data_IF_129462837151
#
_entry.id   IF_129462837151
#
_cell.length_a   1.000
_cell.length_b   1.000
_cell.length_c   1.000
_cell.angle_alpha   90.00
_cell.angle_beta   90.00
_cell.angle_gamma   90.00
#
_symmetry.space_group_name_H-M   'P 1'
#
loop_
_entity.id
_entity.type
_entity.pdbx_description
1 polymer ?
#
# COMPACT_ATOMS: atom_id res chain seq x y z
N UNK A 1 -19.81 -5.08 30.97
CA UNK A 1 -20.19 -3.31 31.34
C UNK A 1 -19.58 -3.29 29.92
N UNK A 2 -18.22 -3.56 29.51
CA UNK A 2 -17.81 -2.66 28.42
C UNK A 2 -18.45 -3.17 26.67
N UNK A 3 -19.24 -4.38 27.18
CA UNK A 3 -20.02 -4.70 25.49
C UNK A 3 -20.60 -3.48 25.34
N UNK A 4 -21.58 -2.78 25.98
CA UNK A 4 -22.70 -2.04 25.91
C UNK A 4 -22.08 -0.41 25.88
N UNK A 5 -20.75 0.04 26.38
CA UNK A 5 -20.20 0.85 26.43
C UNK A 5 -20.11 1.28 24.47
N UNK A 6 -19.40 0.22 24.30
CA UNK A 6 -18.92 0.30 22.65
C UNK A 6 -20.42 0.19 21.50
N UNK A 7 -21.13 -0.43 22.46
CA UNK A 7 -22.50 -0.61 21.06
C UNK A 7 -23.01 0.37 20.98
N UNK A 8 -23.09 1.72 21.66
CA UNK A 8 -24.03 2.71 21.86
C UNK A 8 -22.99 3.79 21.69
N UNK A 9 -21.39 3.73 21.38
CA UNK A 9 -20.66 4.46 20.31
C UNK A 9 -20.94 4.17 18.89
N UNK A 10 -20.79 2.75 18.73
CA UNK A 10 -21.07 2.81 17.27
C UNK A 10 -22.60 2.80 16.88
N UNK A 11 -23.46 2.99 17.15
CA UNK A 11 -24.75 3.91 16.63
C UNK A 11 -24.74 4.67 16.05
N UNK A 12 -23.82 6.12 16.25
CA UNK A 12 -23.80 7.58 15.83
C UNK A 12 -22.60 6.78 14.64
N UNK A 13 -21.80 6.30 14.61
CA UNK A 13 -20.94 7.03 13.77
C UNK A 13 -21.48 6.11 12.56
N UNK A 14 -20.35 7.10 11.37
CA UNK A 14 -20.32 6.63 9.97
C UNK A 14 -19.24 5.23 9.60
N UNK A 15 -19.40 4.42 8.48
CA UNK A 15 -18.52 3.73 8.15
C UNK A 15 -17.42 4.12 7.94
N UNK A 16 -17.27 5.27 7.42
CA UNK A 16 -15.73 5.69 6.87
C UNK A 16 -14.88 6.12 8.56
N UNK A 17 -16.02 6.73 9.46
CA UNK A 17 -15.15 7.21 10.73
C UNK A 17 -14.61 5.38 11.32
N UNK A 18 -15.61 4.41 11.47
CA UNK A 18 -15.32 3.65 12.18
C UNK A 18 -13.49 2.67 11.76
N UNK A 19 -13.64 2.98 10.40
CA UNK A 19 -12.24 2.61 9.56
C UNK A 19 -11.26 3.38 10.29
N UNK A 20 -10.96 5.06 10.11
CA UNK A 20 -10.41 6.09 10.60
C UNK A 20 -9.81 5.36 12.10
N UNK A 21 -10.94 5.42 12.78
CA UNK A 21 -10.85 5.37 14.39
C UNK A 21 -9.87 3.72 14.73
N UNK A 22 -10.57 3.12 13.98
CA UNK A 22 -10.05 1.36 13.72
C UNK A 22 -8.19 1.18 13.26
N UNK A 23 -7.95 2.68 12.79
CA UNK A 23 -6.63 2.37 12.11
C UNK A 23 -6.01 2.85 13.09
N UNK A 24 -6.65 4.31 13.83
CA UNK A 24 -5.64 4.98 14.71
C UNK A 24 -5.84 4.29 15.64
N UNK A 25 -6.39 2.79 16.53
CA UNK A 25 -6.80 2.33 17.75
C UNK A 25 -5.55 1.23 17.25
N UNK A 26 -5.25 1.18 16.39
CA UNK A 26 -4.45 -0.22 15.76
C UNK A 26 -2.90 0.33 16.10
N UNK A 27 -2.66 1.37 15.26
CA UNK A 27 -1.31 1.89 15.68
C UNK A 27 -0.94 2.67 16.93
N UNK A 28 -2.02 3.02 17.87
CA UNK A 28 -1.80 3.47 19.10
C UNK A 28 -0.84 2.43 19.85
N UNK A 29 -2.03 1.13 19.96
CA UNK A 29 -1.71 0.00 20.30
C UNK A 29 -0.56 -1.18 19.94
N UNK A 30 -0.05 -0.68 18.65
CA UNK A 30 1.55 -0.87 18.18
C UNK A 30 2.32 -0.44 18.18
N UNK A 31 2.31 1.07 18.88
CA UNK A 31 3.06 1.97 19.47
C UNK A 31 3.52 1.49 21.12
N UNK A 32 2.47 1.37 21.66
CA UNK A 32 2.73 1.03 22.88
C UNK A 32 3.65 -0.21 22.93
N UNK A 33 3.35 -1.56 22.16
CA UNK A 33 3.92 -2.63 22.46
C UNK A 33 5.63 -2.22 22.09
N UNK A 34 5.64 -1.37 21.03
CA UNK A 34 6.61 -1.40 20.48
C UNK A 34 7.89 -0.74 21.16
N UNK A 35 6.85 0.00 22.16
CA UNK A 35 7.43 1.10 23.52
C UNK A 35 8.29 -0.16 24.20
N UNK A 36 7.95 -1.50 24.56
CA UNK A 36 7.87 -1.93 25.64
C UNK A 36 9.77 -2.06 25.60
N UNK A 37 10.43 -2.46 26.70
CA UNK A 37 12.01 -2.85 26.54
C UNK A 37 11.96 -4.17 26.00
N UNK A 38 10.99 -5.19 26.15
CA UNK A 38 11.47 -6.66 25.38
C UNK A 38 11.12 -6.56 23.80
N UNK A 39 11.22 -5.35 23.19
CA UNK A 39 10.65 -5.14 21.66
C UNK A 39 12.03 -4.90 21.39
N UNK A 40 12.85 -4.48 21.73
CA UNK A 40 14.11 -4.07 21.00
C UNK A 40 15.14 -5.06 21.59
N UNK A 41 16.48 -5.17 20.96
CA UNK A 41 17.56 -6.16 21.41
C UNK A 41 18.50 -5.65 22.22
N UNK A 42 18.29 -4.10 22.47
CA UNK A 42 19.41 -3.70 23.98
C UNK A 42 18.30 -4.01 25.11
N UNK A 43 17.34 -4.16 24.84
CA UNK A 43 16.10 -3.91 25.99
C UNK A 43 15.89 -2.38 26.62
N UNK A 44 16.13 -2.08 25.87
CA UNK A 44 16.10 0.00 26.00
C UNK A 44 14.77 0.42 25.61
N UNK A 45 13.79 0.75 26.22
CA UNK A 45 12.51 1.49 25.40
C UNK A 45 12.65 2.73 24.20
N UNK A 46 12.31 1.81 23.06
CA UNK A 46 12.71 3.86 22.17
C UNK A 46 12.22 4.74 22.41
N UNK A 47 12.02 5.51 21.64
CA UNK A 47 11.36 6.84 22.23
C UNK A 47 9.86 6.53 21.49
N UNK A 48 9.02 7.51 22.14
CA UNK A 48 7.38 7.07 21.49
C UNK A 48 7.27 7.63 20.00
N UNK A 49 8.29 8.49 19.65
CA UNK A 49 8.11 9.25 18.26
C UNK A 49 8.30 7.80 17.23
N UNK A 50 9.54 7.35 17.79
CA UNK A 50 10.52 5.97 16.70
C UNK A 50 9.29 4.76 16.46
N UNK A 51 8.56 4.50 17.83
CA UNK A 51 7.75 3.36 17.76
C UNK A 51 6.49 3.63 17.31
N UNK A 52 5.48 5.08 17.14
CA UNK A 52 4.88 5.37 16.06
C UNK A 52 5.25 5.53 15.06
N UNK A 53 6.35 6.15 14.37
CA UNK A 53 6.40 6.16 12.94
C UNK A 53 6.89 4.65 12.74
N UNK A 54 7.43 3.95 13.19
CA UNK A 54 7.11 2.33 13.10
C UNK A 54 6.00 2.01 12.73
N UNK A 55 5.07 1.48 13.81
CA UNK A 55 4.05 1.46 14.24
C UNK A 55 2.73 1.84 12.96
N UNK A 56 2.69 3.49 12.28
CA UNK A 56 2.24 4.13 11.53
C UNK A 56 2.51 2.92 10.43
N UNK A 57 4.37 3.32 9.97
CA UNK A 57 5.01 2.40 8.66
C UNK A 57 4.51 1.11 8.40
N UNK A 58 3.68 0.19 9.58
CA UNK A 58 3.74 -1.10 9.72
C UNK A 58 2.09 -1.30 9.17
N UNK A 59 1.41 -0.62 10.24
CA UNK A 59 0.25 -0.74 9.63
C UNK A 59 -0.16 -0.42 8.77
N UNK A 60 -0.20 1.20 8.18
CA UNK A 60 0.05 1.52 7.36
C UNK A 60 0.59 0.87 5.11
N UNK A 61 1.11 -0.07 6.11
CA UNK A 61 1.65 -0.93 4.79
C UNK A 61 3.01 -0.12 4.02
N UNK A 62 3.63 0.52 4.73
CA UNK A 62 4.55 1.18 4.22
C UNK A 62 6.08 1.30 3.52
N UNK A 63 6.53 0.69 5.31
CA UNK A 63 7.70 0.31 4.76
C UNK A 63 8.94 1.16 5.14
N UNK A 64 8.60 2.61 5.56
CA UNK A 64 9.37 3.79 5.99
C UNK A 64 9.62 3.47 7.74
N UNK A 65 11.35 3.19 7.38
CA UNK A 65 11.66 3.02 8.47
C UNK A 65 12.69 3.98 9.33
N UNK A 66 13.23 4.18 10.84
CA UNK A 66 13.45 5.06 10.87
C UNK A 66 14.95 4.40 11.95
N UNK A 67 14.61 3.07 12.35
CA UNK A 67 15.67 1.88 12.76
C UNK A 67 15.73 0.53 11.92
N UNK A 68 16.69 0.41 11.96
CA UNK A 68 16.86 -1.15 10.97
C UNK A 68 16.21 -2.24 12.00
N UNK A 69 15.11 -2.50 10.96
CA UNK A 69 14.23 -3.84 11.60
C UNK A 69 14.76 -4.97 12.36
N UNK A 70 16.00 -5.40 11.21
CA UNK A 70 16.52 -6.64 11.92
C UNK A 70 18.06 -6.56 12.85
N UNK A 71 18.13 -5.61 13.43
CA UNK A 71 19.18 -5.07 14.16
C UNK A 71 19.20 -4.26 15.24
N UNK A 72 17.86 -3.87 15.22
CA UNK A 72 17.03 -3.03 16.35
C UNK A 72 16.08 -3.78 17.59
N UNK A 73 15.47 -4.66 16.61
CA UNK A 73 14.15 -5.07 17.33
C UNK A 73 14.57 -6.49 17.30
N UNK A 74 14.17 -6.83 19.13
CA UNK A 74 14.08 -8.30 19.04
C UNK A 74 13.07 -9.37 18.37
N UNK A 75 13.08 -10.57 18.57
CA UNK A 75 12.19 -11.20 17.75
C UNK A 75 10.90 -11.04 18.33
N UNK A 76 10.43 -10.30 19.67
CA UNK A 76 8.92 -9.96 19.96
C UNK A 76 8.90 -9.12 18.96
N UNK A 77 9.65 -7.90 18.91
CA UNK A 77 9.04 -6.94 18.32
C UNK A 77 9.25 -6.87 16.72
N UNK A 78 9.96 -7.82 16.16
CA UNK A 78 9.65 -8.20 14.49
C UNK A 78 8.55 -9.04 14.57
N UNK A 79 7.78 -10.09 15.99
CA UNK A 79 6.55 -10.66 15.75
C UNK A 79 5.46 -9.60 15.94
N UNK A 80 5.62 -8.65 16.59
CA UNK A 80 4.49 -7.40 16.56
C UNK A 80 4.66 -6.55 15.34
N UNK A 81 5.84 -5.92 14.66
CA UNK A 81 5.63 -5.53 13.44
C UNK A 81 4.64 -6.79 12.13
N UNK A 82 4.85 -7.58 12.89
CA UNK A 82 4.58 -8.80 11.27
C UNK A 82 3.07 -8.62 11.63
N UNK A 83 2.54 -8.54 12.90
CA UNK A 83 1.12 -8.61 13.12
C UNK A 83 0.49 -7.39 12.86
N UNK A 84 1.28 -6.21 12.81
CA UNK A 84 0.70 -4.80 12.75
C UNK A 84 0.72 -5.02 10.84
N UNK A 85 1.39 -5.27 10.17
CA UNK A 85 1.48 -5.65 8.81
C UNK A 85 0.33 -6.39 8.31
N UNK A 86 -0.11 -7.50 9.02
CA UNK A 86 -1.36 -8.43 8.60
C UNK A 86 -2.52 -7.66 8.84
N UNK A 87 -2.36 -7.22 10.24
CA UNK A 87 -3.63 -6.51 10.00
C UNK A 87 -3.96 -5.36 9.49
N UNK A 88 -2.90 -4.46 8.34
CA UNK A 88 -3.05 -3.26 8.03
C UNK A 88 -3.08 -3.89 6.94
N UNK A 89 -2.77 -4.96 5.84
CA UNK A 89 -2.24 -5.32 4.87
C UNK A 89 -3.89 -6.02 4.33
N UNK A 90 -4.12 -6.49 4.99
CA UNK A 90 -5.93 -7.02 4.73
C UNK A 90 -7.14 -6.08 5.20
N UNK A 91 -6.84 -4.90 6.09
CA UNK A 91 -7.27 -4.42 6.31
C UNK A 91 -8.29 -4.27 7.85
N UNK A 92 -8.28 -3.10 8.65
CA UNK A 92 -8.68 -3.33 10.21
C UNK A 92 -9.90 -4.11 10.50
N UNK A 93 -11.13 -3.61 9.68
CA UNK A 93 -12.06 -4.23 9.68
C UNK A 93 -12.68 -5.30 8.38
N UNK A 94 -11.52 -5.70 7.84
CA UNK A 94 -11.67 -7.35 7.18
C UNK A 94 -11.11 -7.76 8.82
N UNK A 95 -9.98 -8.00 9.45
CA UNK A 95 -9.70 -8.45 10.04
C UNK A 95 -10.31 -8.86 11.79
N UNK A 96 -11.27 -7.59 11.94
CA UNK A 96 -12.22 -7.56 12.81
C UNK A 96 -13.02 -8.12 12.21
N UNK A 97 -13.82 -8.26 11.43
CA UNK A 97 -14.79 -9.16 10.70
C UNK A 97 -13.99 -10.68 10.76
N UNK A 98 -13.37 -11.06 10.33
CA UNK A 98 -12.86 -12.26 10.57
C UNK A 98 -12.84 -13.25 11.70
N UNK A 99 -12.56 -12.12 12.94
CA UNK A 99 -12.36 -12.55 14.29
C UNK A 99 -13.69 -12.99 14.79
N UNK A 100 -15.28 -12.10 14.61
CA UNK A 100 -16.51 -12.05 14.73
C UNK A 100 -17.05 -13.27 13.95
N UNK A 101 -16.29 -13.77 12.89
CA UNK A 101 -17.33 -14.43 12.35
C UNK A 101 -16.52 -15.94 13.19
N UNK A 102 -14.94 -16.29 13.34
CA UNK A 102 -14.57 -17.55 13.98
C UNK A 102 -15.30 -17.32 15.39
N UNK A 103 -15.66 -16.39 15.92
CA UNK A 103 -15.93 -16.26 17.40
C UNK A 103 -17.68 -17.12 17.23
N UNK A 104 -18.28 -16.86 16.13
CA UNK A 104 -19.59 -17.73 15.56
C UNK A 104 -20.80 -16.67 16.21
N UNK A 105 -20.26 -15.14 16.23
CA UNK A 105 -21.05 -13.88 16.51
C UNK A 105 -21.54 -13.83 14.99
N UNK A 106 -23.12 -13.16 15.01
CA UNK A 106 -23.65 -13.06 13.57
C UNK A 106 -23.33 -11.50 13.38
N UNK A 107 -22.92 -11.29 11.97
CA UNK A 107 -22.55 -9.85 11.92
C UNK A 107 -23.83 -9.02 11.26
N UNK A 108 -23.95 -7.78 11.90
CA UNK A 108 -25.37 -7.15 11.55
C UNK A 108 -24.84 -6.14 10.45
N UNK A 109 -25.91 -5.69 9.80
CA UNK A 109 -26.15 -4.67 8.47
C UNK A 109 -25.34 -3.74 8.77
N UNK A 110 -25.26 -2.70 9.67
CA UNK A 110 -23.99 -1.72 9.81
C UNK A 110 -22.45 -2.21 9.84
N UNK A 111 -22.28 -3.48 10.14
CA UNK A 111 -20.93 -4.01 10.35
C UNK A 111 -20.66 -4.41 8.36
N UNK A 112 -21.53 -5.27 7.78
CA UNK A 112 -21.56 -5.28 6.43
C UNK A 112 -21.28 -4.47 5.17
N UNK A 113 -21.89 -3.22 5.60
CA UNK A 113 -22.53 -1.79 5.28
C UNK A 113 -20.24 -1.88 5.03
N UNK A 114 -20.00 -1.46 6.71
CA UNK A 114 -18.38 -1.37 6.78
C UNK A 114 -17.49 -1.80 6.05
N UNK A 115 -17.59 -3.04 6.60
CA UNK A 115 -17.00 -4.30 5.50
C UNK A 115 -16.95 -4.02 4.18
N UNK A 116 -18.05 -3.59 3.54
CA UNK A 116 -18.60 -3.37 1.51
C UNK A 116 -17.48 -2.11 1.11
N UNK A 117 -17.17 -0.95 2.24
CA UNK A 117 -16.89 0.17 1.80
C UNK A 117 -15.44 -0.16 2.36
N UNK A 118 -14.72 -0.92 3.19
CA UNK A 118 -13.24 -1.57 3.66
C UNK A 118 -12.85 -2.15 2.08
N UNK A 119 -13.73 -2.90 1.67
CA UNK A 119 -12.81 -3.71 0.55
C UNK A 119 -13.16 -3.18 -0.86
N UNK A 120 -13.92 -2.46 -0.80
CA UNK A 120 -14.48 -1.21 -2.07
C UNK A 120 -15.29 -2.40 -2.93
N UNK A 121 -16.06 -3.68 -1.91
CA UNK A 121 -17.00 -4.20 -3.01
C UNK A 121 -18.54 -3.80 -3.37
N UNK A 122 -18.65 -3.97 -4.57
CA UNK A 122 -19.72 -3.41 -5.11
C UNK A 122 -21.05 -3.48 -4.76
N UNK A 123 -21.23 -4.90 -3.79
CA UNK A 123 -22.46 -5.44 -3.16
C UNK A 123 -22.23 -5.66 -1.30
N UNK A 124 -23.80 -5.03 -0.84
CA UNK A 124 -23.55 -5.78 0.76
C UNK A 124 -23.62 -7.22 0.83
N UNK A 125 -24.75 -7.84 0.15
CA UNK A 125 -24.98 -9.32 0.10
C UNK A 125 -23.60 -9.96 -0.67
N UNK A 126 -23.01 -11.07 0.17
CA UNK A 126 -21.92 -11.95 0.08
C UNK A 126 -21.06 -11.55 0.31
N UNK A 127 -21.08 -10.22 1.39
CA UNK A 127 -19.37 -9.45 1.44
C UNK A 127 -18.72 -10.73 2.58
N UNK A 128 -19.32 -11.33 4.02
CA UNK A 128 -18.78 -12.23 4.58
C UNK A 128 -18.37 -13.49 3.80
N UNK A 129 -19.09 -14.05 2.92
CA UNK A 129 -18.27 -15.19 2.11
C UNK A 129 -17.00 -14.46 1.33
N UNK A 130 -17.11 -13.20 0.82
CA UNK A 130 -16.10 -12.73 -0.02
C UNK A 130 -14.71 -12.61 1.20
N UNK A 131 -15.24 -11.82 2.28
CA UNK A 131 -14.11 -11.78 3.47
C UNK A 131 -13.51 -13.38 3.48
N UNK A 132 -14.08 -14.36 3.97
CA UNK A 132 -13.43 -15.15 4.19
C UNK A 132 -12.54 -16.45 3.31
N UNK A 133 -13.24 -15.15 1.80
CA UNK A 133 -12.19 -16.19 0.93
C UNK A 133 -11.08 -15.28 0.60
N UNK A 134 -10.81 -14.06 1.07
CA UNK A 134 -9.91 -12.96 1.21
C UNK A 134 -8.71 -13.53 1.86
N UNK A 135 -8.82 -14.10 3.23
CA UNK A 135 -8.67 -14.29 4.24
C UNK A 135 -8.09 -15.71 4.41
N UNK A 136 -8.39 -17.18 3.48
CA UNK A 136 -8.26 -17.86 3.12
C UNK A 136 -7.11 -18.05 2.14
N UNK A 137 -7.14 -17.25 0.79
CA UNK A 137 -6.43 -17.02 0.12
C UNK A 137 -4.91 -16.30 0.25
N UNK A 138 -5.26 -15.07 0.79
CA UNK A 138 -3.70 -14.52 2.00
C UNK A 138 -3.10 -15.76 2.23
N UNK A 139 -3.32 -16.18 3.28
CA UNK A 139 -3.10 -17.14 4.18
C UNK A 139 -2.18 -18.24 3.24
N UNK A 140 -2.63 -18.79 2.02
CA UNK A 140 -2.47 -19.60 1.16
C UNK A 140 -1.16 -19.50 0.54
N UNK A 141 -1.22 -17.91 -0.40
CA UNK A 141 -0.51 -17.08 -0.68
C UNK A 141 0.85 -16.96 0.09
N UNK A 142 0.55 -16.69 1.46
CA UNK A 142 1.83 -16.33 2.02
C UNK A 142 2.72 -18.24 2.67
N UNK A 143 1.94 -18.82 2.40
CA UNK A 143 2.27 -20.13 3.04
C UNK A 143 3.51 -20.70 1.92
N UNK A 144 2.54 -20.23 0.67
CA UNK A 144 3.38 -20.71 -0.27
C UNK A 144 4.61 -19.79 -0.58
N UNK A 145 4.33 -18.47 -0.24
CA UNK A 145 5.87 -17.84 0.01
C UNK A 145 6.91 -18.13 0.97
N UNK A 146 6.04 -18.46 1.81
CA UNK A 146 7.37 -19.08 3.02
C UNK A 146 7.71 -20.01 2.61
N UNK A 147 7.12 -21.16 2.24
CA UNK A 147 7.85 -22.13 1.99
C UNK A 147 9.35 -21.50 0.62
N UNK A 148 9.06 -21.38 -0.65
CA UNK A 148 9.95 -20.98 -1.78
C UNK A 148 10.92 -19.61 -1.10
N UNK A 149 10.47 -19.28 -0.24
CA UNK A 149 11.93 -18.36 0.48
C UNK A 149 12.63 -19.11 1.11
N UNK A 150 11.96 -19.46 1.87
CA UNK A 150 12.83 -19.90 2.95
C UNK A 150 13.67 -21.18 2.69
N UNK A 151 13.18 -21.91 1.43
CA UNK A 151 14.00 -23.23 1.02
C UNK A 151 15.52 -22.50 0.30
N UNK A 152 15.73 -21.15 0.07
CA UNK A 152 16.74 -20.15 -0.46
C UNK A 152 17.08 -19.96 0.89
N UNK A 153 16.67 -19.16 2.17
CA UNK A 153 17.09 -18.33 2.96
C UNK A 153 17.75 -19.43 4.25
N UNK A 154 17.28 -20.91 4.18
CA UNK A 154 17.59 -21.51 4.96
C UNK A 154 19.10 -22.02 4.44
N UNK A 155 19.67 -22.29 3.59
CA UNK A 155 20.87 -22.37 3.00
C UNK A 155 21.66 -21.35 3.24
N UNK A 156 21.34 -20.43 3.56
CA UNK A 156 22.38 -19.12 3.80
C UNK A 156 22.39 -18.70 5.18
N UNK A 157 21.44 -19.03 5.80
CA UNK A 157 21.17 -18.28 7.29
C UNK A 157 20.82 -19.99 8.20
N UNK A 158 20.70 -21.03 7.82
CA UNK A 158 20.36 -21.92 8.53
C UNK A 158 18.98 -22.30 9.01
N UNK A 159 18.29 -23.79 8.80
CA UNK A 159 16.52 -24.02 9.16
C UNK A 159 16.23 -22.48 9.67
N UNK A 160 16.19 -22.37 11.39
CA UNK A 160 15.58 -21.57 12.16
C UNK A 160 15.49 -20.22 11.63
N UNK A 161 16.68 -19.61 11.14
CA UNK A 161 16.63 -18.52 10.89
C UNK A 161 15.90 -18.45 9.24
N UNK A 162 16.18 -18.79 8.78
CA UNK A 162 15.74 -19.03 6.93
C UNK A 162 14.40 -19.42 7.18
N UNK A 163 13.42 -19.74 8.19
CA UNK A 163 12.06 -20.03 7.93
C UNK A 163 11.58 -18.77 8.78
N UNK A 164 11.92 -18.05 9.79
CA UNK A 164 11.51 -16.78 10.15
C UNK A 164 11.85 -15.80 8.93
N UNK A 165 12.72 -15.44 8.32
CA UNK A 165 12.71 -14.51 7.35
C UNK A 165 12.14 -14.73 6.22
N UNK A 166 11.72 -16.53 5.99
CA UNK A 166 10.86 -17.09 4.55
C UNK A 166 9.51 -16.65 4.96
N UNK A 167 8.94 -16.44 6.24
CA UNK A 167 7.84 -16.09 7.14
C UNK A 167 7.56 -14.44 6.98
N UNK A 168 8.29 -13.74 6.97
CA UNK A 168 8.27 -12.61 7.45
C UNK A 168 8.41 -11.71 6.23
N UNK A 169 9.32 -12.21 5.23
CA UNK A 169 9.54 -11.45 3.72
C UNK A 169 8.13 -11.76 2.93
N UNK A 170 7.24 -13.20 2.78
CA UNK A 170 6.04 -13.77 2.39
C UNK A 170 5.10 -12.97 3.15
N UNK A 171 4.68 -12.62 4.30
CA UNK A 171 3.87 -11.98 4.91
C UNK A 171 3.90 -10.10 4.56
N UNK A 172 5.32 -9.40 4.23
CA UNK A 172 5.72 -8.48 4.19
C UNK A 172 5.62 -8.22 2.97
N UNK A 173 5.67 -8.77 1.43
CA UNK A 173 5.31 -9.03 0.27
C UNK A 173 4.12 -9.12 -0.44
N UNK A 174 3.46 -10.02 0.29
CA UNK A 174 2.21 -10.00 0.02
C UNK A 174 0.75 -8.84 0.49
N UNK A 175 1.45 -8.29 1.69
CA UNK A 175 0.78 -6.88 2.48
C UNK A 175 1.39 -6.01 1.63
N UNK A 176 2.65 -6.24 0.75
CA UNK A 176 3.04 -5.01 0.19
C UNK A 176 3.63 -3.99 1.14
N UNK A 177 4.52 -4.27 2.07
CA UNK A 177 4.96 -3.61 3.55
C UNK A 177 5.73 -2.87 3.47
N UNK A 178 6.71 -4.05 2.23
CA UNK A 178 8.62 -3.36 2.25
C UNK A 178 9.53 -3.65 4.15
N UNK A 179 8.64 -4.03 4.64
CA UNK A 179 9.49 -4.35 5.92
C UNK A 179 10.13 -5.76 5.13
N UNK A 180 11.93 -5.58 5.79
CA UNK A 180 12.79 -7.08 6.11
C UNK A 180 13.59 -7.53 6.51
N UNK A 181 14.24 -8.24 6.98
CA UNK A 181 15.01 -8.67 8.28
C UNK A 181 16.46 -8.54 7.61
N UNK A 182 16.56 -8.19 6.32
CA UNK A 182 17.80 -8.76 5.31
C UNK A 182 19.28 -7.31 6.43
N UNK A 183 18.91 -6.45 7.02
CA UNK A 183 19.56 -5.73 8.07
C UNK A 183 20.35 -6.48 8.74
N UNK A 184 20.32 -8.02 9.36
CA UNK A 184 21.62 -8.34 10.21
C UNK A 184 22.87 -8.32 9.10
N UNK A 185 23.34 -8.49 8.26
CA UNK A 185 24.04 -8.50 6.89
C UNK A 185 24.74 -7.24 6.90
N UNK A 186 23.74 -5.98 6.17
CA UNK A 186 24.35 -5.10 6.22
C UNK A 186 23.10 -3.99 6.78
N UNK A 187 22.82 -3.18 7.10
CA UNK A 187 21.53 -2.00 8.02
C UNK A 187 21.23 -1.36 6.58
N UNK A 188 19.95 -1.06 6.34
CA UNK A 188 19.23 -0.73 5.90
C UNK A 188 19.35 -1.45 4.49
N UNK A 189 20.38 -2.43 3.81
CA UNK A 189 20.57 -2.82 2.67
C UNK A 189 19.19 -3.35 1.92
N UNK A 190 17.82 -3.46 2.62
CA UNK A 190 16.93 -4.79 1.61
C UNK A 190 17.37 -5.76 1.29
N UNK A 191 17.21 -5.97 0.11
CA UNK A 191 17.34 -7.46 -1.01
C UNK A 191 18.29 -7.03 -2.02
N UNK A 192 19.18 -6.23 -1.41
CA UNK A 192 20.44 -6.15 -2.00
C UNK A 192 21.31 -7.41 -2.39
N UNK A 193 21.29 -7.96 -1.41
CA UNK A 193 22.19 -9.52 -1.49
C UNK A 193 21.83 -9.92 -2.31
N UNK A 194 19.96 -10.31 -2.67
CA UNK A 194 19.57 -11.25 -3.65
C UNK A 194 19.47 -10.59 -5.03
N UNK A 195 19.63 -9.17 -5.36
CA UNK A 195 19.34 -8.77 -6.20
C UNK A 195 19.24 -9.44 -7.99
N UNK A 196 20.39 -10.56 -7.90
CA UNK A 196 20.33 -11.28 -8.99
C UNK A 196 20.32 -12.92 -9.14
N UNK A 197 19.33 -12.86 -7.64
CA UNK A 197 19.21 -13.93 -7.65
C UNK A 197 17.21 -14.86 -8.02
N UNK A 198 17.17 -15.08 -9.36
CA UNK A 198 16.09 -15.56 -9.82
C UNK A 198 14.62 -15.83 -8.97
N UNK A 199 14.94 -16.89 -7.97
CA UNK A 199 13.72 -17.44 -7.24
C UNK A 199 13.41 -16.96 -6.25
N UNK A 200 14.57 -15.76 -5.56
CA UNK A 200 14.08 -14.55 -4.55
C UNK A 200 12.91 -13.43 -5.60
N UNK A 201 13.57 -13.28 -6.46
CA UNK A 201 13.15 -11.75 -6.65
C UNK A 201 11.98 -12.32 -7.65
N UNK A 202 11.49 -13.76 -8.56
CA UNK A 202 10.30 -13.71 -9.13
C UNK A 202 9.27 -14.12 -8.09
N UNK A 203 9.86 -14.71 -6.84
CA UNK A 203 8.42 -15.00 -5.58
C UNK A 203 8.41 -13.36 -5.34
N UNK A 204 8.82 -12.75 -4.63
CA UNK A 204 9.43 -11.59 -3.83
C UNK A 204 8.24 -10.77 -5.04
N UNK A 205 8.68 -10.45 -6.62
CA UNK A 205 7.60 -9.77 -7.18
C UNK A 205 6.62 -10.52 -7.89
N UNK A 206 5.92 -11.68 -7.68
CA UNK A 206 4.92 -12.57 -7.83
C UNK A 206 3.76 -12.27 -6.75
N UNK A 207 4.32 -11.98 -5.43
CA UNK A 207 3.60 -11.59 -4.24
C UNK A 207 2.99 -10.82 -3.96
N UNK A 208 4.20 -9.60 -4.50
CA UNK A 208 3.28 -8.03 -4.48
C UNK A 208 2.80 -8.30 -5.38
N UNK A 209 3.12 -8.45 -6.82
CA UNK A 209 1.65 -7.92 -8.04
C UNK A 209 0.22 -8.72 -7.21
N UNK A 210 0.54 -10.22 -6.95
CA UNK A 210 -0.89 -10.32 -6.29
C UNK A 210 -1.25 -9.82 -5.49
N UNK A 211 -0.61 -9.65 -4.29
CA UNK A 211 -0.91 -8.47 -3.23
C UNK A 211 -1.63 -7.24 -3.81
N UNK A 212 -1.48 -6.66 -4.84
CA UNK A 212 -1.68 -5.26 -5.20
C UNK A 212 -2.76 -5.37 -6.57
N UNK A 213 -3.27 -6.36 -6.81
CA UNK A 213 -4.10 -6.59 -8.20
C UNK A 213 -6.20 -6.70 -7.28
N UNK A 214 -6.13 -6.69 -6.03
CA UNK A 214 -6.97 -6.53 -5.77
C UNK A 214 -7.98 -8.04 -5.17
N UNK A 215 -8.41 -7.92 -4.13
CA UNK A 215 -9.45 -9.28 -4.09
C UNK A 215 -10.84 -9.68 -4.60
N UNK A 216 -11.06 -8.70 -5.45
CA UNK A 216 -12.07 -8.89 -6.27
C UNK A 216 -11.26 -9.18 -7.84
N UNK A 217 -10.08 -9.31 -8.13
CA UNK A 217 -9.79 -9.37 -9.22
C UNK A 217 -9.22 -10.84 -8.66
N UNK A 218 -8.89 -11.78 -7.56
CA UNK A 218 -8.60 -12.78 -7.06
C UNK A 218 -9.90 -13.78 -7.70
N UNK A 219 -11.09 -12.90 -7.52
CA UNK A 219 -12.29 -13.67 -7.05
C UNK A 219 -12.75 -13.97 -8.93
N UNK A 220 -12.23 -12.90 -9.76
CA UNK A 220 -12.46 -13.33 -11.15
C UNK A 220 -11.89 -14.15 -11.77
N UNK A 221 -10.57 -14.34 -11.13
CA UNK A 221 -9.48 -14.98 -12.08
C UNK A 221 -9.81 -16.43 -11.32
N UNK A 222 -10.26 -16.84 -10.11
CA UNK A 222 -11.09 -17.95 -9.97
C UNK A 222 -11.89 -18.81 -9.95
N UNK A 223 -13.15 -18.08 -10.37
CA UNK A 223 -14.19 -18.28 -10.73
C UNK A 223 -14.09 -18.20 -12.47
N UNK A 224 -13.98 -17.45 -12.82
CA UNK A 224 -13.83 -17.40 -14.56
C UNK A 224 -12.08 -17.50 -15.20
N UNK A 225 -11.58 -18.05 -14.29
CA UNK A 225 -10.56 -18.45 -14.84
C UNK A 225 -9.87 -17.86 -16.56
N UNK A 226 -9.43 -18.55 -17.82
CA UNK A 226 -9.08 -18.23 -18.89
C UNK A 226 -10.15 -16.91 -19.49
N UNK A 227 -11.05 -16.83 -18.80
CA UNK A 227 -12.24 -16.30 -20.08
C UNK A 227 -12.38 -14.81 -19.57
N UNK A 228 -11.08 -14.26 -19.99
CA UNK A 228 -11.21 -12.38 -19.43
C UNK A 228 -11.91 -11.43 -19.95
N UNK A 229 -12.74 -12.00 -20.92
CA UNK A 229 -13.97 -11.49 -21.63
C UNK A 229 -15.74 -11.13 -20.89
N UNK A 230 -15.20 -12.42 -19.93
CA UNK A 230 -16.27 -12.11 -18.41
C UNK A 230 -15.99 -11.44 -17.09
N UNK A 231 -14.48 -10.98 -16.93
CA UNK A 231 -13.97 -10.55 -15.98
C UNK A 231 -14.80 -9.24 -15.63
N UNK A 232 -14.77 -8.61 -14.51
CA UNK A 232 -15.73 -7.07 -14.22
C UNK A 232 -14.92 -6.41 -15.13
N UNK A 233 -15.64 -4.84 -15.55
CA UNK A 233 -14.46 -4.04 -16.18
C UNK A 233 -13.19 -3.46 -15.15
N UNK A 234 -13.78 -3.33 -13.86
CA UNK A 234 -12.30 -2.88 -12.95
C UNK A 234 -11.24 -4.10 -12.69
N UNK A 235 -11.67 -5.64 -12.80
CA UNK A 235 -10.70 -6.18 -13.01
C UNK A 235 -9.70 -6.50 -14.33
N UNK A 236 -10.59 -5.94 -15.88
CA UNK A 236 -9.76 -5.87 -16.94
C UNK A 236 -8.71 -4.35 -16.49
N UNK A 237 -9.58 -3.80 -16.02
CA UNK A 237 -8.35 -2.14 -16.41
C UNK A 237 -7.34 -2.94 -15.47
N UNK A 238 -7.64 -3.26 -14.40
CA UNK A 238 -6.53 -3.35 -13.33
C UNK A 238 -5.69 -4.48 -14.09
N UNK A 239 -5.48 -5.45 -14.47
CA UNK A 239 -4.44 -5.96 -15.04
C UNK A 239 -3.96 -5.75 -16.50
N UNK A 240 -4.65 -4.69 -17.04
CA UNK A 240 -4.24 -4.24 -18.14
C UNK A 240 -3.40 -3.12 -17.73
N UNK A 241 -3.69 -2.22 -16.90
CA UNK A 241 -2.88 -1.07 -16.39
C UNK A 241 -1.27 -1.83 -15.25
N UNK A 242 -1.90 -2.69 -14.52
CA UNK A 242 -0.49 -3.54 -13.98
C UNK A 242 0.03 -4.00 -14.66
N UNK A 243 0.25 -4.49 -15.70
CA UNK A 243 1.18 -4.84 -17.30
C UNK A 243 1.79 -4.09 -17.64
N UNK A 244 1.14 -2.73 -18.14
CA UNK A 244 1.74 -1.42 -18.46
C UNK A 244 2.82 -1.08 -17.64
N UNK A 245 2.59 -0.45 -16.42
CA UNK A 245 3.05 -0.35 -15.25
C UNK A 245 4.40 -1.02 -14.99
N UNK A 246 4.64 -2.06 -15.24
CA UNK A 246 5.33 -3.13 -15.03
C UNK A 246 6.50 -3.25 -16.38
N UNK A 247 5.61 -3.12 -17.51
CA UNK A 247 6.09 -3.03 -18.51
C UNK A 247 7.24 -2.31 -18.89
N UNK A 248 6.77 -0.90 -19.19
CA UNK A 248 7.33 -0.15 -19.62
C UNK A 248 8.06 0.32 -18.91
N UNK A 249 8.31 0.69 -17.16
CA UNK A 249 9.19 1.15 -16.46
C UNK A 249 10.92 0.06 -16.91
N UNK A 250 10.28 -1.45 -16.78
CA UNK A 250 10.81 -2.36 -16.81
C UNK A 250 12.16 -1.83 -18.02
N UNK A 251 11.22 -2.07 -19.24
CA UNK A 251 12.15 -1.61 -20.35
C UNK A 251 12.92 -0.44 -20.30
N UNK A 252 12.61 0.71 -19.84
CA UNK A 252 13.45 1.82 -19.80
C UNK A 252 14.56 1.58 -18.37
N UNK A 253 14.29 1.16 -17.15
CA UNK A 253 15.24 1.01 -16.64
C UNK A 253 16.30 0.02 -17.43
N UNK A 254 15.90 -1.25 -17.52
CA UNK A 254 16.70 -2.01 -18.30
C UNK A 254 17.97 -1.47 -19.41
N UNK A 255 17.40 -0.27 -20.41
CA UNK A 255 17.96 0.22 -21.82
C UNK A 255 19.03 1.51 -20.94
N UNK A 256 18.09 2.62 -20.02
CA UNK A 256 18.19 3.98 -19.68
C UNK A 256 19.48 3.80 -18.67
N UNK A 257 18.91 2.89 -17.70
CA UNK A 257 19.76 3.28 -15.66
C UNK A 257 20.67 2.00 -15.57
N UNK A 258 20.35 0.85 -16.10
CA UNK A 258 21.13 -0.34 -15.24
C UNK A 258 22.51 -0.64 -16.44
N UNK A 259 23.10 -0.17 -17.76
CA UNK A 259 24.19 -0.23 -18.73
C UNK A 259 25.35 -0.82 -18.17
N UNK A 260 25.53 -0.49 -16.67
CA UNK A 260 26.99 -0.98 -16.28
C UNK A 260 26.86 -2.33 -15.96
N UNK A 261 25.46 -3.15 -15.67
CA UNK A 261 25.36 -3.95 -15.17
C UNK A 261 25.38 -5.42 -16.14
N UNK A 262 25.80 -6.38 -16.17
CA UNK A 262 25.65 -7.80 -17.06
C UNK A 262 24.19 -7.86 -17.34
N UNK A 263 23.78 -8.33 -18.76
CA UNK A 263 22.04 -8.50 -18.87
C UNK A 263 21.76 -9.09 -18.52
N UNK A 264 22.33 -10.65 -17.87
CA UNK A 264 21.49 -11.81 -17.19
C UNK A 264 21.11 -11.09 -15.88
N UNK A 265 21.73 -10.32 -15.25
CA UNK A 265 21.69 -9.82 -13.99
C UNK A 265 20.83 -8.63 -14.12
N UNK A 266 21.02 -7.45 -15.04
CA UNK A 266 20.07 -6.49 -15.36
C UNK A 266 18.66 -6.63 -15.46
N UNK A 267 18.23 -7.90 -16.25
CA UNK A 267 16.68 -7.77 -16.74
C UNK A 267 16.02 -8.12 -15.40
N UNK A 268 16.42 -8.86 -13.98
CA UNK A 268 15.92 -8.74 -12.80
C UNK A 268 15.71 -8.24 -11.91
N UNK A 269 16.87 -6.43 -11.93
CA UNK A 269 16.90 -5.61 -11.18
C UNK A 269 16.01 -4.92 -11.80
N UNK A 270 15.78 -4.30 -13.35
CA UNK A 270 15.01 -3.87 -13.94
C UNK A 270 13.55 -4.58 -13.34
N UNK A 271 13.01 -5.67 -13.98
CA UNK A 271 12.05 -5.29 -13.43
C UNK A 271 11.40 -5.33 -12.04
N UNK A 272 12.48 -5.93 -11.30
CA UNK A 272 12.33 -5.83 -9.58
C UNK A 272 11.86 -4.14 -9.32
N UNK A 273 12.48 -3.05 -9.90
CA UNK A 273 12.80 -2.11 -9.76
C UNK A 273 11.01 -1.25 -10.91
N UNK A 274 10.42 -1.82 -11.59
CA UNK A 274 9.61 -1.53 -11.79
C UNK A 274 8.19 -2.25 -11.17
N UNK A 275 8.30 -2.78 -10.15
CA UNK A 275 7.12 -3.54 -9.64
C UNK A 275 7.29 -3.01 -8.12
N UNK A 276 8.20 -2.92 -7.21
CA UNK A 276 8.57 -2.62 -5.99
C UNK A 276 7.79 -0.71 -5.84
N UNK A 277 8.19 0.23 -6.74
CA UNK A 277 7.39 1.04 -6.71
C UNK A 277 5.69 1.44 -6.55
N UNK A 278 5.44 0.09 -6.91
CA UNK A 278 4.23 -0.32 -6.87
C UNK A 278 3.77 -0.66 -5.74
N UNK A 279 3.68 0.16 -4.36
CA UNK A 279 4.09 0.02 -3.08
C UNK A 279 4.34 -1.08 -2.29
N UNK A 280 5.11 -1.81 -2.65
CA UNK A 280 5.89 -2.91 -2.38
C UNK A 280 7.12 -2.27 -1.47
N UNK A 281 8.27 -1.45 -1.79
CA UNK A 281 9.05 -0.67 -0.83
C UNK A 281 10.33 -1.73 -0.77
N UNK A 282 10.60 -2.99 -1.16
CA UNK A 282 11.65 -3.91 -1.56
C UNK A 282 12.80 -3.23 -2.22
N UNK A 283 14.16 -3.39 -1.76
CA UNK A 283 15.14 -2.31 -2.97
C UNK A 283 16.18 -3.65 -2.95
N UNK A 284 16.65 -3.63 -4.56
CA UNK A 284 17.43 -4.68 -5.09
C UNK A 284 18.20 -4.13 -5.80
N UNK A 285 18.38 -2.66 -5.62
CA UNK A 285 19.58 -1.81 -5.78
C UNK A 285 19.89 -0.45 -4.70
N UNK A 286 21.27 0.24 -4.88
CA UNK A 286 21.15 1.75 -4.30
C UNK A 286 20.23 2.53 -5.42
N UNK A 287 19.65 3.13 -5.13
CA UNK A 287 18.57 4.19 -6.04
C UNK A 287 19.52 5.62 -5.67
N UNK A 288 20.45 5.68 -4.96
CA UNK A 288 21.37 7.00 -4.74
C UNK A 288 21.52 7.10 -6.44
N UNK A 289 22.09 5.86 -6.87
CA UNK A 289 22.97 6.39 -8.38
C UNK A 289 22.30 6.29 -9.51
N UNK A 290 20.76 5.91 -9.29
CA UNK A 290 19.19 6.68 -10.13
C UNK A 290 19.92 7.88 -10.96
N UNK A 291 19.78 7.95 -12.08
CA UNK A 291 19.53 9.37 -13.02
C UNK A 291 18.37 10.37 -11.95
N UNK A 292 18.30 11.65 -11.91
CA UNK A 292 17.11 11.87 -11.31
C UNK A 292 16.01 11.99 -12.73
N UNK A 293 15.98 11.87 -13.92
CA UNK A 293 15.40 11.29 -14.76
C UNK A 293 14.57 9.62 -14.46
N UNK A 294 15.17 8.67 -13.73
CA UNK A 294 15.01 7.96 -13.54
C UNK A 294 14.16 7.73 -12.01
N UNK A 295 14.38 8.35 -10.91
CA UNK A 295 14.06 9.33 -10.02
C UNK A 295 12.60 9.64 -9.97
N UNK A 296 12.50 10.58 -11.23
CA UNK A 296 11.01 11.05 -11.11
C UNK A 296 9.97 9.91 -11.75
N UNK A 297 10.61 9.08 -12.66
CA UNK A 297 10.06 8.14 -12.78
C UNK A 297 9.62 6.97 -11.82
N UNK A 298 10.39 6.57 -11.00
CA UNK A 298 10.03 5.81 -9.91
C UNK A 298 9.14 6.84 -9.00
N UNK A 299 9.62 8.17 -8.51
CA UNK A 299 8.23 8.83 -7.80
C UNK A 299 7.04 8.24 -8.49
N UNK A 300 6.35 9.09 -10.08
CA UNK A 300 5.45 8.82 -10.77
C UNK A 300 4.89 7.34 -10.06
N UNK A 301 5.36 6.43 -10.38
CA UNK A 301 4.90 4.93 -10.12
C UNK A 301 4.69 4.65 -8.60
N UNK A 302 5.18 5.48 -7.47
CA UNK A 302 5.20 5.59 -6.34
C UNK A 302 3.69 6.13 -6.09
N UNK A 303 3.22 7.59 -7.21
CA UNK A 303 1.92 8.25 -6.77
C UNK A 303 1.26 7.33 -7.45
N UNK A 304 1.58 6.15 -7.97
CA UNK A 304 0.41 5.14 -8.65
C UNK A 304 0.22 4.15 -8.19
N UNK A 305 -0.10 4.00 -7.02
CA UNK A 305 -0.34 2.72 -6.16
C UNK A 305 -1.30 0.88 -6.84
N UNK A 306 -1.93 0.53 -6.23
CA UNK A 306 -1.99 -0.55 -6.65
C UNK A 306 -3.91 -0.70 -6.83
N UNK A 307 -4.54 -1.68 -6.77
CA UNK A 307 -5.93 -1.85 -7.24
C UNK A 307 -6.70 -1.54 -5.71
N UNK A 308 -7.93 -1.10 -6.29
CA UNK A 308 -8.99 -1.12 -5.13
C UNK A 308 -9.26 -2.24 -4.68
N UNK A 309 -9.67 -2.02 -3.14
CA UNK A 309 -9.47 -3.49 -2.23
C UNK A 309 -8.26 -4.84 -2.78
N UNK A 310 -7.07 -4.01 -1.91
CA UNK A 310 -5.82 -4.77 -2.17
C UNK A 310 -5.21 -4.66 -0.96
N UNK A 311 -3.86 -5.33 -0.59
CA UNK A 311 -2.88 -4.59 0.47
C UNK A 311 -2.97 -3.66 0.36
N UNK A 312 -2.02 -3.22 -1.61
CA UNK A 312 -1.93 -1.74 -1.43
C UNK A 312 -2.27 -0.36 -1.26
N UNK A 313 -1.73 0.14 -0.75
CA UNK A 313 -2.27 1.49 -0.29
C UNK A 313 -2.42 2.40 -1.77
N UNK A 314 -2.24 4.31 -0.88
CA UNK A 314 -1.45 5.02 -2.52
C UNK A 314 -3.02 5.21 -3.35
N UNK A 315 -2.74 5.90 -4.13
CA UNK A 315 -3.71 6.41 -5.54
C UNK A 315 -3.99 5.14 -6.13
N UNK A 316 -5.19 4.58 -6.86
CA UNK A 316 -5.35 3.60 -7.27
C UNK A 316 -5.66 3.68 -8.51
N UNK A 317 -4.78 2.12 -9.31
CA UNK A 317 -4.46 2.57 -10.73
C UNK A 317 -6.02 2.38 -11.32
N UNK A 318 -7.43 2.31 -10.76
CA UNK A 318 -8.45 2.93 -11.47
C UNK A 318 -8.36 4.06 -11.69
N UNK A 319 -7.97 5.12 -10.75
CA UNK A 319 -7.94 6.26 -10.56
C UNK A 319 -7.36 6.33 -11.86
N UNK A 320 -5.98 6.18 -11.84
CA UNK A 320 -5.33 6.73 -13.39
C UNK A 320 -5.53 6.79 -14.45
N UNK A 321 -6.31 5.28 -14.38
CA UNK A 321 -7.25 4.87 -15.70
C UNK A 321 -8.55 5.69 -16.16
N UNK A 322 -9.18 6.04 -15.10
CA UNK A 322 -10.30 6.97 -15.20
C UNK A 322 -9.77 8.28 -15.62
N UNK A 323 -8.85 8.62 -15.39
CA UNK A 323 -8.35 10.09 -15.82
C UNK A 323 -7.49 10.12 -17.00
N UNK A 324 -6.99 9.10 -16.94
CA UNK A 324 -5.70 9.03 -18.68
C UNK A 324 -7.11 8.71 -19.91
N UNK A 325 -8.38 8.27 -19.53
CA UNK A 325 -9.69 7.75 -20.52
C UNK A 325 -10.69 9.08 -20.77
N UNK A 326 -10.51 9.90 -19.82
CA UNK A 326 -11.23 10.79 -19.55
C UNK A 326 -10.28 11.66 -20.75
N UNK A 327 -8.90 12.28 -20.71
CA UNK A 327 -8.25 13.05 -21.00
C UNK A 327 -8.03 12.30 -22.36
N UNK A 328 -8.10 11.07 -22.94
CA UNK A 328 -8.36 10.58 -24.32
C UNK A 328 -9.34 10.85 -25.05
N UNK A 329 -10.70 10.72 -24.14
CA UNK A 329 -12.04 10.91 -24.67
C UNK A 329 -12.18 12.18 -25.18
N UNK A 330 -11.66 13.63 -24.44
CA UNK A 330 -11.92 15.07 -24.63
C UNK A 330 -10.76 15.01 -25.70
N UNK A 331 -9.70 14.31 -26.45
CA UNK A 331 -8.97 14.65 -27.14
C UNK A 331 -9.50 14.13 -28.43
N UNK A 332 -10.68 12.72 -28.51
CA UNK A 332 -11.37 12.15 -29.51
C UNK A 332 -12.57 13.20 -29.82
N UNK A 333 -12.72 13.99 -28.91
CA UNK A 333 -14.47 14.59 -28.85
C UNK A 333 -15.45 13.75 -28.65
N UNK A 334 -15.19 12.65 -28.34
CA UNK A 334 -16.59 11.49 -27.67
C UNK A 334 -17.24 12.14 -26.30
N UNK A 335 -18.46 11.89 -26.69
CA UNK A 335 -19.23 12.37 -25.76
C UNK A 335 -19.20 12.02 -24.23
N UNK A 336 -18.39 10.72 -24.44
CA UNK A 336 -19.09 10.08 -22.58
C UNK A 336 -17.66 8.97 -22.93
N UNK A 337 -16.91 9.07 -21.37
CA UNK A 337 -15.74 8.29 -21.08
C UNK A 337 -16.42 6.53 -21.17
N UNK A 338 -15.38 6.15 -21.92
CA UNK A 338 -15.54 4.55 -22.52
C UNK A 338 -14.27 3.61 -21.98
N UNK A 339 -14.17 2.70 -21.43
CA UNK A 339 -13.49 1.57 -21.08
C UNK A 339 -13.52 0.16 -21.32
N UNK A 340 -12.73 -0.48 -22.58
CA UNK A 340 -13.21 -1.79 -22.91
C UNK A 340 -15.01 -2.02 -23.09
N UNK A 341 -15.02 -0.71 -23.99
CA UNK A 341 -16.64 -0.66 -24.65
C UNK A 341 -18.03 -0.60 -23.20
N UNK A 342 -17.40 -0.22 -22.37
CA UNK A 342 -18.35 0.40 -21.31
C UNK A 342 -17.93 2.09 -20.65
N UNK A 343 -19.53 3.05 -20.62
CA UNK A 343 -19.48 3.90 -19.84
C UNK A 343 -18.76 4.10 -18.78
N UNK A 344 -18.28 4.96 -18.03
CA UNK A 344 -17.85 5.17 -16.91
C UNK A 344 -18.81 6.75 -16.52
N UNK A 345 -19.46 6.20 -15.43
CA UNK A 345 -20.39 7.38 -14.69
C UNK A 345 -19.62 8.63 -14.61
N UNK A 346 -19.88 10.18 -14.67
CA UNK A 346 -19.21 11.53 -14.61
C UNK A 346 -18.58 11.43 -12.91
N UNK A 347 -20.07 11.15 -12.06
CA UNK A 347 -19.57 10.57 -10.72
C UNK A 347 -18.09 10.45 -10.44
N UNK A 348 -17.30 9.05 -11.01
CA UNK A 348 -16.57 8.73 -10.89
C UNK A 348 -15.30 9.26 -11.39
N UNK A 349 -15.48 9.96 -12.72
CA UNK A 349 -14.42 10.63 -12.86
C UNK A 349 -14.16 12.33 -11.70
N UNK A 350 -15.61 12.91 -11.30
CA UNK A 350 -15.48 14.05 -10.52
C UNK A 350 -14.05 13.65 -9.05
N UNK A 351 -14.76 11.96 -8.72
CA UNK A 351 -13.77 11.47 -7.29
C UNK A 351 -12.86 11.37 -7.61
N UNK A 352 -12.13 11.03 -8.75
CA UNK A 352 -10.86 10.48 -9.73
C UNK A 352 -10.25 11.97 -9.49
N UNK A 353 -10.20 12.87 -9.91
CA UNK A 353 -10.18 14.09 -10.48
C UNK A 353 -9.81 14.95 -8.90
N UNK A 354 -10.78 14.75 -8.06
CA UNK A 354 -10.64 14.81 -6.65
C UNK A 354 -9.68 14.32 -5.79
N UNK A 355 -9.15 12.67 -6.08
CA UNK A 355 -8.42 12.07 -5.50
C UNK A 355 -6.73 12.24 -5.74
N UNK A 356 -6.95 12.80 -7.26
CA UNK A 356 -5.25 12.97 -7.80
C UNK A 356 -5.03 14.48 -7.48
N UNK A 357 -6.29 15.42 -6.99
CA UNK A 357 -6.01 16.79 -6.68
C UNK A 357 -5.53 16.91 -5.25
N UNK A 358 -5.91 15.57 -4.40
CA UNK A 358 -5.24 16.06 -3.20
C UNK A 358 -4.52 15.45 -2.99
N UNK A 359 -4.01 14.11 -3.47
CA UNK A 359 -2.69 13.45 -3.63
C UNK A 359 -1.40 14.30 -4.12
N UNK A 360 -1.76 15.04 -5.29
CA UNK A 360 -0.67 16.01 -5.61
C UNK A 360 -0.52 17.55 -4.99
N UNK A 361 -1.32 17.48 -3.85
CA UNK A 361 -1.38 18.96 -3.39
C UNK A 361 -0.35 18.59 -2.00
N UNK A 362 -0.92 17.30 -1.07
CA UNK A 362 -0.29 16.63 -0.23
C UNK A 362 1.34 16.20 -0.78
N UNK A 363 1.58 15.72 -1.36
CA UNK A 363 2.52 15.39 -2.17
C UNK A 363 3.75 16.37 -2.36
N UNK A 364 3.18 17.37 -2.82
CA UNK A 364 3.99 18.75 -3.00
C UNK A 364 3.99 19.93 -1.96
N UNK A 365 3.42 20.05 -1.51
CA UNK A 365 3.42 20.51 -0.06
C UNK A 365 4.68 20.29 1.38
N UNK A 366 4.21 18.75 1.05
CA UNK A 366 5.05 18.04 2.53
C UNK A 366 6.15 17.70 1.96
N UNK A 367 6.68 17.86 0.40
CA UNK A 367 7.82 17.76 -0.11
C UNK A 367 8.24 19.34 0.33
N UNK A 368 8.06 20.17 0.04
CA UNK A 368 8.22 21.59 0.08
C UNK A 368 8.57 21.55 1.39
N UNK A 369 7.95 21.50 2.68
CA UNK A 369 8.19 21.67 4.02
C UNK A 369 9.24 20.98 4.35
N UNK A 370 9.20 20.16 4.11
CA UNK A 370 10.36 18.88 4.86
C UNK A 370 11.88 19.28 3.98
N UNK A 371 11.58 19.44 2.61
CA UNK A 371 13.06 20.77 2.30
C UNK A 371 13.47 21.49 2.34
N UNK A 372 12.45 22.63 2.96
CA UNK A 372 12.56 23.87 3.42
C UNK A 372 13.26 23.34 5.13
N UNK A 373 12.50 22.69 5.66
CA UNK A 373 13.12 22.10 7.57
C UNK A 373 14.72 21.47 7.45
N UNK A 374 14.84 20.51 6.59
CA UNK A 374 16.33 19.33 6.43
C UNK A 374 17.08 20.36 5.68
N UNK A 375 16.74 21.11 4.78
CA UNK A 375 17.94 22.04 3.81
C UNK A 375 18.44 21.03 3.08
N UNK A 376 17.50 20.07 2.81
CA UNK A 376 17.94 18.64 1.45
C UNK A 376 17.32 19.32 0.13
N UNK A 377 17.90 18.81 -0.92
CA UNK A 377 17.05 19.19 -2.20
C UNK A 377 15.95 18.72 -2.41
N UNK A 378 14.89 19.64 -3.41
CA UNK A 378 13.95 18.87 -3.39
C UNK A 378 13.40 17.44 -4.09
N UNK A 379 14.28 16.96 -4.94
CA UNK A 379 13.88 16.13 -5.33
C UNK A 379 14.06 14.82 -4.41
N UNK A 380 14.85 14.90 -3.56
CA UNK A 380 14.81 13.75 -2.41
C UNK A 380 13.88 14.31 -1.43
N UNK A 381 13.12 15.20 -1.04
CA UNK A 381 12.27 14.84 -0.20
C UNK A 381 11.06 14.97 -0.96
N UNK A 382 10.94 15.06 -2.47
CA UNK A 382 9.45 14.70 -2.90
C UNK A 382 9.78 13.41 -3.46
N UNK A 383 10.99 12.46 -3.15
CA UNK A 383 11.43 10.40 -3.30
C UNK A 383 10.35 10.30 -1.95
N UNK A 384 10.54 10.98 -0.89
CA UNK A 384 10.07 10.50 0.52
C UNK A 384 8.36 10.59 0.46
N UNK A 385 7.73 12.13 0.02
CA UNK A 385 6.47 12.04 0.15
C UNK A 385 6.14 11.28 -0.57
N UNK A 386 6.33 11.17 -1.98
CA UNK A 386 5.93 10.14 -2.81
C UNK A 386 5.64 8.76 -2.12
N UNK A 387 7.00 8.16 -1.57
CA UNK A 387 6.87 7.18 -0.76
C UNK A 387 5.79 6.92 0.69
N UNK A 388 5.53 8.52 1.30
CA UNK A 388 5.22 8.06 2.03
C UNK A 388 3.24 7.95 1.74
N UNK A 389 3.02 8.79 0.81
CA UNK A 389 1.38 8.92 0.52
C UNK A 389 1.31 7.84 -0.23
N UNK A 390 2.22 7.47 -1.17
CA UNK A 390 1.97 6.32 -2.05
C UNK A 390 2.07 4.76 -1.10
N UNK A 391 2.31 4.92 0.33
CA UNK A 391 2.62 3.68 1.11
C UNK A 391 3.38 2.70 0.58
N UNK A 392 4.75 3.23 -0.21
CA UNK A 392 5.77 2.26 -0.99
C UNK A 392 6.92 1.84 0.01
N UNK A 393 7.67 2.98 1.08
CA UNK A 393 8.32 2.55 1.76
C UNK A 393 10.03 2.79 0.95
N UNK A 394 10.14 3.04 -0.50
CA UNK A 394 11.39 3.16 -1.12
C UNK A 394 11.86 4.40 -0.25
N UNK A 395 13.07 4.65 0.06
CA UNK A 395 14.00 5.73 0.52
C UNK A 395 14.92 6.30 -0.20
N UNK A 396 15.69 7.44 0.19
CA UNK A 396 17.27 7.91 -0.39
C UNK A 396 18.00 7.79 0.62
N UNK A 397 17.27 7.23 1.98
CA UNK A 397 18.29 6.67 2.96
C UNK A 397 18.33 8.00 3.94
N UNK A 398 17.50 9.57 3.83
CA UNK A 398 17.24 10.68 4.47
C UNK A 398 16.32 10.03 5.83
N UNK A 399 15.02 9.08 5.81
CA UNK A 399 14.77 8.90 7.04
C UNK A 399 14.81 8.54 8.39
N UNK A 400 16.03 8.14 8.49
CA UNK A 400 16.62 7.62 10.09
C UNK A 400 16.52 8.77 10.43
N UNK A 401 17.62 10.29 9.46
CA UNK A 401 17.82 11.65 9.76
C UNK A 401 16.78 12.75 10.08
N UNK A 402 15.87 12.35 9.46
CA UNK A 402 14.47 13.50 9.62
C UNK A 402 14.31 13.78 11.14
N UNK A 403 14.43 15.45 11.09
CA UNK A 403 13.76 15.87 12.58
C UNK A 403 12.29 15.24 12.89
N UNK A 404 12.09 16.16 13.85
CA UNK A 404 10.39 15.36 14.74
C UNK A 404 9.09 15.63 13.75
N UNK A 405 9.36 16.96 13.11
CA UNK A 405 8.04 17.69 12.19
C UNK A 405 8.06 16.62 10.78
N UNK A 406 9.31 16.61 10.50
CA UNK A 406 9.36 15.90 8.98
C UNK A 406 8.90 14.29 8.97
N UNK A 407 8.94 13.91 10.15
CA UNK A 407 8.87 12.87 10.67
C UNK A 407 7.00 12.46 10.73
N UNK A 408 6.40 13.73 11.41
CA UNK A 408 5.10 13.84 11.90
C UNK A 408 4.16 14.07 10.21
N UNK A 409 5.22 14.84 9.76
CA UNK A 409 4.31 15.31 8.24
C UNK A 409 4.49 13.81 7.30
N UNK A 410 5.38 12.79 7.21
CA UNK A 410 5.26 11.29 6.67
C UNK A 410 4.43 10.67 7.18
N UNK A 411 4.02 10.45 8.72
CA UNK A 411 3.39 9.99 9.34
C UNK A 411 2.04 10.40 9.45
N UNK A 412 1.52 11.51 8.43
CA UNK A 412 -0.38 11.83 8.13
C UNK A 412 0.10 11.29 6.53
N UNK A 413 0.97 12.11 6.23
CA UNK A 413 1.03 11.03 4.41
C UNK A 413 0.92 9.68 4.58
N UNK A 414 1.41 8.82 5.31
CA UNK A 414 1.67 7.32 5.53
C UNK A 414 -0.21 6.99 6.13
N UNK A 415 -0.55 7.41 6.96
CA UNK A 415 -2.42 7.25 7.01
C UNK A 415 -2.99 7.98 5.93
N UNK A 416 -2.78 9.26 5.41
CA UNK A 416 -3.84 9.43 4.17
C UNK A 416 -3.64 8.73 3.30
N UNK A 417 -2.43 7.63 2.74
CA UNK A 417 -2.59 7.11 1.96
C UNK A 417 -3.27 5.59 1.81
N UNK A 418 -3.10 5.54 3.56
CA UNK A 418 -3.65 4.08 3.62
C UNK A 418 -5.40 3.88 3.74
N UNK A 419 -5.69 4.93 4.36
CA UNK A 419 -7.46 4.94 4.46
C UNK A 419 -7.99 5.49 3.72
N UNK A 420 -6.95 6.11 2.39
CA UNK A 420 -7.61 6.17 1.03
C UNK A 420 -8.31 7.84 1.43
N UNK A 421 -7.75 8.71 0.56
CA UNK A 421 -8.51 10.03 0.71
C UNK A 421 -9.92 10.13 0.29
N UNK A 422 -10.88 9.69 -0.38
CA UNK A 422 -12.56 9.69 -0.19
C UNK A 422 -12.98 9.60 1.25
N UNK A 423 -12.60 8.54 1.68
CA UNK A 423 -12.87 8.05 3.03
C UNK A 423 -12.44 9.04 4.41
N UNK A 424 -11.02 9.97 4.45
CA UNK A 424 -11.23 11.19 5.22
C UNK A 424 -11.87 12.11 4.90
N UNK A 425 -12.37 12.62 3.69
CA UNK A 425 -12.94 13.40 3.17
C UNK A 425 -14.35 13.09 3.43
N UNK A 426 -15.18 12.37 3.15
CA UNK A 426 -16.57 12.14 3.70
C UNK A 426 -16.40 11.88 4.92
N UNK A 427 -15.34 11.35 5.90
CA UNK A 427 -15.17 11.47 7.24
C UNK A 427 -15.78 13.44 8.11
N UNK A 428 -14.39 13.60 7.31
CA UNK A 428 -14.81 15.10 7.74
C UNK A 428 -15.67 15.87 7.67
N UNK A 429 -16.68 15.89 5.96
CA UNK A 429 -17.72 16.64 5.77
C UNK A 429 -19.01 15.99 6.18
N UNK A 430 -19.52 16.49 7.27
CA UNK A 430 -20.58 16.55 7.65
C UNK A 430 -21.81 16.12 6.63
N UNK A 431 -22.50 14.74 6.38
CA UNK A 431 -23.78 14.77 5.30
C UNK A 431 -24.44 16.29 5.50
N UNK A 432 -24.06 17.51 5.37
CA UNK A 432 -25.28 18.96 4.69
C UNK A 432 -26.27 18.11 4.01
N UNK A 433 -27.44 17.71 4.07
CA UNK A 433 -28.68 17.14 3.27
C UNK A 433 -28.50 18.02 1.95
N UNK A 434 -28.31 17.17 0.68
CA UNK A 434 -28.46 18.16 -0.31
C UNK A 434 -29.49 19.22 -0.73
N UNK A 435 -29.07 20.40 -0.78
CA UNK A 435 -29.68 21.50 -1.62
C UNK A 435 -30.51 21.13 -2.60
N UNK A 436 -31.78 20.81 -2.67
CA UNK A 436 -32.59 20.48 -3.46
C UNK A 436 -32.69 21.53 -4.43
N UNK A 437 -32.23 23.04 -4.15
CA UNK A 437 -31.99 23.34 -5.57
C UNK A 437 -30.86 23.55 -6.36
N UNK A 438 -31.13 23.65 -7.48
CA UNK A 438 -29.66 23.71 -8.44
C UNK A 438 -29.54 25.23 -8.45
N UNK A 439 -28.04 25.83 -8.39
CA UNK A 439 -27.68 27.20 -8.82
C UNK A 439 -27.57 27.29 -10.24
N UNK A 440 -27.79 28.60 -10.75
CA UNK A 440 -27.94 28.52 -12.15
C UNK A 440 -26.58 28.31 -12.88
N UNK A 441 -26.55 27.74 -13.70
CA UNK A 441 -25.25 27.74 -14.66
C UNK A 441 -24.71 28.68 -15.01
N UNK A 442 -23.58 29.12 -15.38
CA UNK A 442 -22.21 29.74 -15.97
C UNK A 442 -21.62 28.93 -16.88
N UNK A 443 -21.29 29.02 -17.64
CA UNK A 443 -19.69 28.80 -18.44
C UNK A 443 -18.35 29.42 -18.07
N UNK A 444 -17.57 28.68 -17.66
CA UNK A 444 -16.45 28.74 -16.76
C UNK A 444 -15.18 28.86 -18.33
N UNK A 445 -14.79 29.22 -19.07
CA UNK A 445 -13.86 28.77 -20.30
C UNK A 445 -12.43 28.20 -19.28
N UNK A 446 -12.16 27.04 -19.64
CA UNK A 446 -11.16 26.35 -19.14
C UNK A 446 -10.48 26.04 -20.45
N UNK A 447 -8.53 26.49 -20.27
CA UNK A 447 -7.70 26.65 -21.22
C UNK A 447 -7.78 25.98 -22.68
#
# INVERSE_FOLDING_TARGET
>A
MGDRIMLKFGNKMTSSQIIILGFAGVILLGSLLLKLPISTQSGQSPTFSDALFTAVSAVCVTGLIVRDTATFLSPFGQAVILALIQIGGMGVVTVAAAITVISGRKIGLKQRSTMQEAIAAPRVGGIVRLTGFIIRTTIIIELIGTVILSAVFCRDMGIGRGIWYGLFHSISAVCNAGFDLMGAREQFSSLTYYASHPVVNTAVMALIVTGGIGFLTWEDITEKKHKLGRYRLQSRVILAVTAVLIVLPAVYFFFFEMQSVPAGKRIWMALFQSVTPRTAGFNTVDLNEFSESSLAVVIMLMLTGGAPGSTAGGMKVTTLAAMLSTAICVFRRDDHTNLFGRRIPDETIRNAATIVTMYLTMFLVGGCIISRTERLPLLTCLFETASAIGTVGLTLGITPSLSALSRYILIVLMYTGRVGGLTLIFSAVASTHGKTARLPQERLTVG
#
